data_IF_501749697984
#
_entry.id   IF_501749697984
#
_cell.length_a   1.000
_cell.length_b   1.000
_cell.length_c   1.000
_cell.angle_alpha   90.00
_cell.angle_beta   90.00
_cell.angle_gamma   90.00
#
_symmetry.space_group_name_H-M   'P 1'
#
loop_
_entity.id
_entity.type
_entity.pdbx_description
1 polymer ?
#
# COMPACT_ATOMS: atom_id res chain seq x y z
N UNK A 1 18.67 -7.87 -46.59
CA UNK A 1 19.35 -8.29 -44.92
C UNK A 1 18.37 -8.52 -43.70
N UNK A 2 18.28 -9.89 -43.13
CA UNK A 2 17.63 -9.58 -41.93
C UNK A 2 18.30 -9.32 -41.53
N UNK A 3 17.48 -8.17 -40.74
CA UNK A 3 18.30 -7.57 -39.31
C UNK A 3 17.66 -8.55 -37.74
N UNK A 4 18.33 -9.47 -37.60
CA UNK A 4 18.53 -10.40 -36.46
C UNK A 4 17.91 -9.59 -35.48
N UNK A 5 16.31 -9.83 -34.54
CA UNK A 5 16.46 -9.66 -33.96
C UNK A 5 17.39 -9.07 -32.33
N UNK A 6 17.80 -8.00 -32.10
CA UNK A 6 18.31 -8.14 -30.82
C UNK A 6 18.25 -9.17 -29.48
N UNK A 7 18.79 -9.78 -29.00
CA UNK A 7 18.13 -10.68 -28.07
C UNK A 7 17.34 -10.17 -27.00
N UNK A 8 16.82 -10.41 -26.41
CA UNK A 8 16.08 -9.97 -25.31
C UNK A 8 17.07 -9.83 -24.23
N UNK A 9 16.93 -8.49 -23.33
CA UNK A 9 17.27 -7.87 -22.34
C UNK A 9 17.32 -9.11 -20.98
N UNK A 10 18.56 -9.30 -20.23
CA UNK A 10 18.46 -10.02 -18.78
C UNK A 10 16.90 -9.77 -18.03
N UNK A 11 16.70 -8.01 -18.42
CA UNK A 11 15.73 -7.87 -17.99
C UNK A 11 14.13 -7.86 -18.40
N UNK A 12 14.35 -8.19 -19.80
CA UNK A 12 13.36 -8.09 -20.77
C UNK A 12 13.22 -10.49 -20.73
N UNK A 13 13.47 -10.42 -20.28
CA UNK A 13 14.18 -12.75 -20.13
C UNK A 13 13.18 -12.45 -18.64
N UNK A 14 14.18 -12.14 -17.45
CA UNK A 14 13.76 -12.13 -16.33
C UNK A 14 11.95 -11.84 -15.94
N UNK A 15 11.87 -10.79 -16.66
CA UNK A 15 9.88 -9.86 -16.80
C UNK A 15 8.67 -11.24 -17.60
N UNK A 16 9.24 -11.54 -18.53
CA UNK A 16 8.98 -12.99 -19.05
C UNK A 16 8.94 -14.13 -18.85
N UNK A 17 9.87 -14.12 -17.81
CA UNK A 17 9.91 -15.73 -16.76
C UNK A 17 9.05 -15.31 -15.52
N UNK A 18 8.89 -13.85 -15.38
CA UNK A 18 7.88 -13.91 -13.88
C UNK A 18 6.42 -13.81 -13.94
N UNK A 19 6.05 -14.89 -13.21
CA UNK A 19 4.25 -15.17 -13.27
C UNK A 19 3.68 -13.98 -12.80
N UNK A 20 3.40 -13.57 -14.59
CA UNK A 20 2.43 -11.96 -13.77
C UNK A 20 0.98 -12.30 -14.22
N UNK A 21 0.51 -12.33 -12.84
CA UNK A 21 -0.59 -12.84 -12.94
C UNK A 21 -2.29 -11.77 -13.97
N UNK A 22 -1.55 -10.59 -13.90
CA UNK A 22 -2.77 -9.95 -14.27
C UNK A 22 -1.77 -8.28 -15.18
N UNK A 23 -2.25 -7.52 -15.96
CA UNK A 23 -1.55 -6.45 -16.57
C UNK A 23 -2.53 -5.44 -16.50
N UNK A 24 -2.17 -4.43 -16.58
CA UNK A 24 -2.45 -2.93 -16.48
C UNK A 24 -2.82 -2.21 -17.89
N UNK A 25 -3.87 -1.86 -18.20
CA UNK A 25 -4.85 -1.51 -19.66
C UNK A 25 -5.32 -0.44 -18.93
N UNK A 26 -4.11 0.71 -19.56
CA UNK A 26 -4.74 2.01 -19.65
C UNK A 26 -5.42 2.83 -20.79
N UNK A 27 -6.14 3.52 -20.69
CA UNK A 27 -7.14 4.02 -21.48
C UNK A 27 -7.55 5.28 -21.09
N UNK A 28 -7.22 6.61 -22.04
CA UNK A 28 -7.63 7.97 -22.32
C UNK A 28 -8.61 8.67 -23.51
N UNK A 29 -9.06 9.26 -23.18
CA UNK A 29 -10.04 10.02 -23.92
C UNK A 29 -9.91 11.98 -23.80
N UNK A 30 -10.35 12.41 -24.41
CA UNK A 30 -10.51 13.82 -24.48
C UNK A 30 -11.83 14.43 -24.39
N UNK A 31 -12.82 13.37 -24.06
CA UNK A 31 -14.18 12.93 -23.61
C UNK A 31 -14.83 12.02 -23.55
N UNK A 32 -15.88 12.16 -22.99
CA UNK A 32 -16.73 10.66 -21.98
C UNK A 32 -16.54 9.33 -23.46
N UNK A 33 -17.32 10.10 -24.38
CA UNK A 33 -16.91 9.67 -25.60
C UNK A 33 -16.36 9.48 -26.57
N UNK A 34 -14.81 10.30 -26.47
CA UNK A 34 -13.81 9.54 -26.66
C UNK A 34 -13.01 8.47 -26.24
N UNK A 35 -13.53 8.31 -24.85
CA UNK A 35 -12.99 7.05 -23.91
C UNK A 35 -14.02 5.83 -24.05
N UNK A 36 -15.13 5.72 -24.70
CA UNK A 36 -16.27 5.03 -24.71
C UNK A 36 -15.76 4.68 -26.36
N UNK A 37 -15.27 4.81 -27.09
CA UNK A 37 -14.84 4.92 -28.69
C UNK A 37 -13.79 3.84 -28.26
N UNK A 38 -13.00 4.73 -27.51
CA UNK A 38 -11.73 3.55 -27.12
C UNK A 38 -11.36 2.37 -26.52
N UNK A 39 -12.43 2.60 -25.78
CA UNK A 39 -12.72 1.22 -24.77
C UNK A 39 -13.20 -0.14 -25.81
N UNK A 40 -14.40 0.61 -26.73
CA UNK A 40 -14.98 -0.47 -27.41
C UNK A 40 -14.14 -0.71 -28.64
N UNK A 41 -12.78 0.23 -29.11
CA UNK A 41 -11.62 -0.42 -29.64
C UNK A 41 -10.83 -1.50 -29.66
N UNK A 42 -10.27 -1.68 -27.95
CA UNK A 42 -9.79 -2.38 -27.08
C UNK A 42 -10.13 -3.20 -27.20
N UNK A 43 -11.68 -3.45 -26.58
CA UNK A 43 -12.40 -4.88 -26.32
C UNK A 43 -12.18 -5.57 -27.60
N UNK A 44 -12.67 -5.10 -28.99
CA UNK A 44 -12.65 -5.61 -29.87
C UNK A 44 -11.41 -6.57 -30.44
N UNK A 45 -10.33 -5.79 -29.73
CA UNK A 45 -8.96 -6.26 -30.44
C UNK A 45 -8.91 -7.43 -28.92
N UNK A 46 -8.97 -7.67 -27.87
CA UNK A 46 -8.73 -7.88 -26.58
C UNK A 46 -8.97 -9.10 -27.00
N UNK A 47 -10.63 -9.74 -27.31
CA UNK A 47 -11.22 -10.74 -27.81
C UNK A 47 -10.23 -11.67 -29.15
N UNK A 48 -9.64 -11.14 -29.61
CA UNK A 48 -8.55 -11.72 -30.75
C UNK A 48 -6.88 -12.16 -29.80
N UNK A 49 -6.85 -11.60 -28.60
CA UNK A 49 -5.72 -11.66 -28.43
C UNK A 49 -5.29 -13.26 -27.31
N UNK A 50 -4.15 -13.58 -27.27
CA UNK A 50 -3.97 -15.22 -26.47
C UNK A 50 -3.40 -14.37 -25.14
N UNK A 51 -3.13 -15.14 -23.96
CA UNK A 51 -2.46 -15.00 -22.73
C UNK A 51 -1.22 -14.55 -22.75
N UNK A 52 -0.63 -14.79 -23.51
CA UNK A 52 1.14 -14.20 -23.86
C UNK A 52 0.89 -13.26 -24.92
N UNK A 53 -0.19 -12.37 -25.24
CA UNK A 53 -0.08 -11.19 -25.61
C UNK A 53 -0.64 -10.03 -25.06
N UNK A 54 -1.32 -10.13 -23.63
CA UNK A 54 -1.71 -9.45 -23.07
C UNK A 54 -0.81 -8.42 -22.76
N UNK A 55 0.49 -8.51 -22.32
CA UNK A 55 1.37 -7.81 -21.46
C UNK A 55 1.69 -6.66 -23.05
N UNK A 56 1.79 -7.38 -24.06
CA UNK A 56 2.38 -6.74 -25.36
C UNK A 56 1.14 -5.41 -25.73
N UNK A 57 -0.33 -5.46 -25.45
CA UNK A 57 -1.36 -5.03 -25.31
C UNK A 57 -1.11 -3.72 -24.21
N UNK A 58 -0.66 -4.04 -23.31
CA UNK A 58 -0.56 -3.18 -21.95
C UNK A 58 0.43 -2.35 -22.10
N UNK A 59 1.79 -2.87 -22.31
CA UNK A 59 2.69 -1.83 -22.74
C UNK A 59 2.74 -0.97 -24.50
N UNK A 60 1.53 -1.55 -25.07
CA UNK A 60 1.35 -0.72 -26.21
C UNK A 60 0.23 0.59 -26.22
N UNK A 61 -0.79 0.44 -25.33
CA UNK A 61 -1.51 1.20 -24.86
C UNK A 61 -1.13 2.59 -23.90
N UNK A 62 0.06 1.93 -23.49
CA UNK A 62 0.47 2.80 -22.06
C UNK A 62 1.61 3.85 -23.29
N UNK A 63 2.18 3.11 -24.00
CA UNK A 63 3.34 4.10 -24.94
C UNK A 63 2.05 5.26 -25.65
N UNK A 64 0.84 4.83 -25.84
CA UNK A 64 0.14 5.71 -27.04
C UNK A 64 -1.00 6.48 -26.17
N UNK A 65 -0.51 6.41 -24.52
CA UNK A 65 -0.73 7.79 -23.82
C UNK A 65 -0.13 9.03 -24.63
N UNK A 66 -1.43 9.76 -24.31
CA UNK A 66 -0.89 11.94 -24.34
C UNK A 66 -1.63 12.21 -23.15
N UNK A 67 -1.99 12.06 -22.44
CA UNK A 67 -2.37 12.43 -21.19
C UNK A 67 -3.57 13.26 -21.40
N UNK A 68 -4.70 12.82 -21.85
CA UNK A 68 -6.08 12.98 -22.20
C UNK A 68 -6.35 13.26 -20.48
N UNK A 69 -7.45 13.85 -20.74
CA UNK A 69 -8.23 14.05 -19.10
C UNK A 69 -9.43 12.85 -19.10
N UNK A 70 -9.82 12.04 -19.73
CA UNK A 70 -10.83 11.34 -18.95
C UNK A 70 -10.01 9.87 -18.89
N UNK A 71 -9.45 9.03 -17.71
CA UNK A 71 -8.66 7.94 -18.15
C UNK A 71 -9.35 6.46 -17.22
N UNK A 72 -9.41 5.58 -17.91
CA UNK A 72 -9.29 4.21 -16.96
C UNK A 72 -8.48 3.49 -17.02
N UNK A 73 -8.19 3.26 -16.16
CA UNK A 73 -7.04 1.60 -15.75
C UNK A 73 -8.51 0.29 -15.41
N UNK A 74 -7.44 -0.68 -16.31
CA UNK A 74 -8.30 -2.43 -16.02
C UNK A 74 -7.03 -2.82 -15.97
N UNK A 75 -6.72 -3.42 -14.31
CA UNK A 75 -6.29 -5.11 -14.03
C UNK A 75 -6.86 -5.65 -14.98
N UNK A 76 -6.47 -6.94 -15.45
CA UNK A 76 -6.55 -7.64 -16.03
C UNK A 76 -5.93 -8.85 -15.88
N UNK A 77 -6.84 -9.98 -15.68
CA UNK A 77 -5.76 -11.52 -15.49
C UNK A 77 -5.99 -12.05 -17.04
N UNK A 78 -6.75 -11.71 -17.59
CA UNK A 78 -7.18 -12.91 -19.00
C UNK A 78 -7.71 -12.04 -20.36
N UNK A 79 -7.12 -12.41 -21.58
CA UNK A 79 -8.20 -11.89 -22.19
C UNK A 79 -9.47 -11.53 -21.83
N UNK A 80 -10.47 -12.64 -21.44
CA UNK A 80 -11.65 -13.01 -21.06
C UNK A 80 -12.63 -11.86 -20.05
N UNK A 81 -11.08 -12.00 -18.93
CA UNK A 81 -11.31 -10.55 -17.99
C UNK A 81 -11.19 -9.06 -18.48
N UNK A 82 -10.22 -8.87 -19.38
CA UNK A 82 -10.26 -7.52 -20.00
C UNK A 82 -11.32 -7.46 -20.77
N UNK A 83 -11.80 -7.88 -21.90
CA UNK A 83 -12.86 -7.93 -22.00
C UNK A 83 -14.44 -7.77 -21.96
N UNK A 84 -14.61 -8.60 -20.55
CA UNK A 84 -15.54 -8.23 -19.49
C UNK A 84 -15.60 -6.61 -18.79
N UNK A 85 -14.21 -6.31 -18.52
CA UNK A 85 -14.02 -5.01 -17.42
C UNK A 85 -14.07 -3.52 -18.48
N UNK A 86 -13.99 -4.19 -19.93
CA UNK A 86 -14.36 -2.97 -20.98
C UNK A 86 -15.39 -3.00 -20.93
N UNK A 87 -15.81 -3.53 -21.33
CA UNK A 87 -17.89 -3.95 -21.69
C UNK A 87 -18.61 -3.10 -20.62
N UNK A 88 -17.80 -3.37 -19.04
CA UNK A 88 -18.41 -3.09 -17.84
C UNK A 88 -18.22 -1.31 -18.06
N UNK A 89 -17.06 -0.93 -18.55
CA UNK A 89 -16.32 0.28 -18.47
C UNK A 89 -16.94 0.90 -19.78
N UNK A 90 -17.84 0.32 -20.70
CA UNK A 90 -18.76 1.05 -21.94
C UNK A 90 -20.24 1.03 -21.39
N UNK A 91 -20.55 0.31 -20.51
CA UNK A 91 -21.58 0.82 -20.20
C UNK A 91 -21.74 1.80 -19.20
N UNK A 92 -21.29 2.22 -18.15
CA UNK A 92 -20.55 2.99 -17.77
C UNK A 92 -20.52 4.50 -18.07
N UNK A 93 -19.74 4.92 -18.87
CA UNK A 93 -19.70 5.65 -20.44
C UNK A 93 -21.16 5.99 -20.56
N UNK A 94 -21.38 5.18 -21.19
CA UNK A 94 -23.25 5.57 -22.17
C UNK A 94 -24.24 6.01 -20.93
N UNK A 95 -24.10 5.19 -19.64
CA UNK A 95 -25.33 5.42 -18.57
C UNK A 95 -24.77 7.04 -17.89
N UNK A 96 -24.02 7.59 -18.54
CA UNK A 96 -23.45 9.15 -18.36
C UNK A 96 -22.09 9.12 -16.77
N UNK A 97 -21.59 7.61 -16.33
CA UNK A 97 -20.92 7.90 -15.26
C UNK A 97 -19.39 8.12 -16.01
N UNK A 98 -18.73 9.22 -14.78
CA UNK A 98 -17.51 9.44 -15.14
C UNK A 98 -16.47 9.83 -14.22
N UNK A 99 -17.09 8.64 -12.95
CA UNK A 99 -15.87 8.64 -12.17
C UNK A 99 -16.47 7.03 -11.30
N UNK A 100 -15.76 6.09 -11.55
CA UNK A 100 -15.34 5.04 -10.87
C UNK A 100 -15.13 4.06 -10.31
N UNK A 101 -14.39 3.08 -9.16
CA UNK A 101 -13.68 2.67 -8.67
C UNK A 101 -14.20 1.28 -8.20
N UNK A 102 -13.97 -0.08 -9.12
CA UNK A 102 -14.74 -0.92 -8.56
C UNK A 102 -14.33 -1.70 -7.20
N UNK A 103 -15.00 -2.44 -6.60
CA UNK A 103 -14.85 -2.25 -5.30
C UNK A 103 -13.84 -3.45 -4.74
N UNK A 104 -13.20 -4.67 -6.01
CA UNK A 104 -12.49 -5.25 -6.18
C UNK A 104 -10.95 -4.38 -6.28
N UNK A 105 -11.28 -3.25 -6.60
CA UNK A 105 -10.14 -2.51 -6.79
C UNK A 105 -9.46 -2.14 -8.60
N UNK A 106 -9.88 -3.04 -9.22
CA UNK A 106 -9.45 -3.73 -10.75
C UNK A 106 -9.52 -2.63 -11.78
N UNK A 107 -10.61 -1.68 -11.40
CA UNK A 107 -10.92 -0.91 -12.85
C UNK A 107 -11.55 0.44 -12.39
N UNK A 108 -10.78 1.51 -12.72
CA UNK A 108 -10.79 2.81 -12.42
C UNK A 108 -11.40 3.55 -13.72
N UNK A 109 -12.43 4.71 -13.53
CA UNK A 109 -12.14 5.43 -14.42
C UNK A 109 -12.23 6.97 -13.62
N UNK A 110 -11.99 7.87 -14.17
CA UNK A 110 -11.99 9.19 -13.52
C UNK A 110 -11.54 10.59 -15.17
N UNK A 111 -11.75 11.51 -14.08
CA UNK A 111 -11.13 12.71 -14.79
C UNK A 111 -9.88 13.44 -14.34
N UNK A 112 -9.05 13.67 -15.00
CA UNK A 112 -7.90 14.48 -14.21
C UNK A 112 -8.02 15.79 -14.23
N UNK A 113 -7.97 16.46 -13.36
CA UNK A 113 -8.00 17.61 -13.68
C UNK A 113 -6.60 18.26 -13.15
N UNK A 114 -5.30 17.80 -13.04
CA UNK A 114 -4.10 18.31 -13.02
C UNK A 114 -3.18 17.28 -12.80
N UNK A 115 -2.16 17.43 -12.14
CA UNK A 115 -1.17 16.57 -11.25
C UNK A 115 -1.83 16.48 -9.67
N UNK A 116 -2.09 15.16 -9.34
CA UNK A 116 -2.61 14.76 -8.06
C UNK A 116 -1.11 14.51 -6.96
N UNK A 117 -1.28 15.37 -5.91
CA UNK A 117 -0.24 15.29 -4.86
C UNK A 117 -0.39 14.24 -4.12
N UNK A 118 0.90 13.05 -4.46
CA UNK A 118 0.97 12.05 -3.30
C UNK A 118 1.25 12.29 -2.45
N UNK A 119 0.85 11.99 -0.97
CA UNK A 119 1.14 11.75 0.44
C UNK A 119 1.65 10.21 0.72
N UNK A 120 2.86 9.84 1.49
CA UNK A 120 3.37 8.29 1.89
C UNK A 120 2.75 8.12 3.10
N UNK A 121 2.06 7.27 3.49
CA UNK A 121 1.95 6.97 5.13
C UNK A 121 2.67 5.54 5.66
N UNK A 122 3.52 5.81 6.68
CA UNK A 122 4.10 4.86 6.89
C UNK A 122 3.42 4.23 8.17
N UNK A 123 3.62 2.80 8.26
CA UNK A 123 2.36 2.08 9.41
C UNK A 123 3.48 2.16 10.72
N UNK A 124 2.78 1.82 11.52
CA UNK A 124 2.98 1.65 12.82
C UNK A 124 3.06 0.36 13.15
N UNK A 125 3.65 0.01 14.28
CA UNK A 125 3.88 -1.86 15.30
C UNK A 125 2.57 -3.28 14.31
N UNK A 126 1.60 -2.23 14.36
CA UNK A 126 0.48 -3.40 14.30
C UNK A 126 0.56 -3.87 12.58
N UNK A 127 1.44 -3.73 11.98
CA UNK A 127 0.89 -3.72 10.46
C UNK A 127 1.99 -5.23 9.96
N UNK A 128 0.94 -6.07 8.95
CA UNK A 128 1.35 -7.32 8.37
C UNK A 128 1.74 -8.22 9.75
N UNK A 129 1.55 -9.52 8.92
CA UNK A 129 2.40 -10.38 10.26
C UNK A 129 3.07 -11.31 9.27
N UNK A 130 3.73 -11.02 8.25
CA UNK A 130 4.95 -12.21 7.24
C UNK A 130 6.01 -11.19 7.22
N UNK A 131 6.98 -12.62 7.22
CA UNK A 131 8.86 -11.73 6.86
C UNK A 131 9.33 -11.91 5.53
N UNK A 132 7.99 -12.63 5.22
CA UNK A 132 8.76 -13.17 3.75
C UNK A 132 8.18 -12.03 2.29
N UNK A 133 7.92 -10.80 2.78
CA UNK A 133 7.67 -9.76 1.63
C UNK A 133 6.92 -9.79 0.58
N UNK A 134 5.88 -11.04 0.57
CA UNK A 134 4.73 -11.11 -0.05
C UNK A 134 5.46 -11.71 -1.36
N UNK A 135 3.86 -11.04 -2.42
CA UNK A 135 4.23 -10.78 -4.12
C UNK A 135 4.91 -9.31 -4.03
N UNK A 136 5.30 -8.95 -3.73
CA UNK A 136 6.46 -7.71 -3.54
C UNK A 136 7.30 -7.95 -3.90
N UNK A 137 8.51 -9.14 -2.91
CA UNK A 137 9.58 -9.29 -3.35
C UNK A 137 9.33 -10.37 -4.48
N UNK A 138 8.43 -11.35 -4.16
CA UNK A 138 8.38 -12.10 -5.68
C UNK A 138 8.92 -11.57 -6.89
N UNK A 139 8.14 -10.19 -6.82
CA UNK A 139 7.90 -9.58 -8.41
C UNK A 139 9.22 -8.24 -8.55
N UNK A 140 9.59 -8.26 -7.54
CA UNK A 140 10.53 -6.72 -7.44
C UNK A 140 11.86 -7.27 -6.71
N UNK A 141 13.24 -7.45 -8.07
CA UNK A 141 14.29 -7.98 -7.76
C UNK A 141 14.32 -6.96 -5.98
N UNK A 142 14.29 -5.77 -6.51
CA UNK A 142 14.62 -4.51 -5.37
C UNK A 142 13.88 -4.50 -4.22
N UNK A 143 13.20 -5.00 -3.83
CA UNK A 143 12.25 -5.31 -2.72
C UNK A 143 13.24 -6.52 -2.46
N UNK A 144 13.23 -7.63 -3.06
CA UNK A 144 13.99 -9.03 -2.63
C UNK A 144 15.18 -8.53 -1.88
N UNK A 145 16.31 -7.73 -2.40
CA UNK A 145 17.67 -7.00 -1.91
C UNK A 145 17.58 -6.50 -0.46
N UNK A 146 16.63 -5.74 -0.36
CA UNK A 146 15.69 -5.33 0.93
C UNK A 146 15.68 -5.80 2.27
N UNK A 147 15.06 -7.06 1.60
CA UNK A 147 14.35 -8.59 2.37
C UNK A 147 15.32 -9.24 2.33
N UNK A 148 16.19 -9.70 1.84
CA UNK A 148 17.40 -10.55 2.00
C UNK A 148 18.63 -9.84 3.01
N UNK A 149 18.69 -8.65 2.94
CA UNK A 149 19.82 -7.73 3.63
C UNK A 149 19.19 -7.46 5.07
N UNK A 150 18.17 -7.36 5.76
CA UNK A 150 17.42 -6.96 6.21
C UNK A 150 17.88 -8.44 7.87
N UNK A 151 17.55 -9.75 6.72
CA UNK A 151 17.96 -10.67 7.65
C UNK A 151 17.09 -11.29 8.47
N UNK A 152 15.83 -11.17 8.01
CA UNK A 152 14.41 -11.66 8.92
C UNK A 152 14.17 -12.81 9.26
N UNK A 153 13.89 -13.44 10.72
CA UNK A 153 14.04 -14.61 11.57
C UNK A 153 12.25 -14.80 10.17
N UNK A 154 12.58 -16.40 10.03
CA UNK A 154 11.84 -17.14 9.47
C UNK A 154 10.72 -17.51 9.93
N UNK A 155 11.38 -17.79 11.27
CA UNK A 155 10.26 -18.65 12.55
C UNK A 155 9.98 -17.80 13.07
N UNK A 156 9.09 -18.26 14.34
CA UNK A 156 9.08 -17.67 15.61
C UNK A 156 7.71 -16.90 15.58
N UNK A 157 7.44 -15.93 17.02
CA UNK A 157 6.42 -14.88 16.87
C UNK A 157 6.96 -13.69 16.55
N UNK A 158 6.21 -13.46 15.00
CA UNK A 158 6.03 -12.28 13.74
C UNK A 158 5.28 -11.01 14.53
N UNK A 159 4.77 -10.82 15.70
CA UNK A 159 4.35 -9.56 16.20
C UNK A 159 4.79 -9.66 17.85
N UNK A 160 5.84 -10.75 17.94
CA UNK A 160 6.92 -9.89 18.97
C UNK A 160 7.37 -8.23 18.93
N UNK A 161 7.92 -7.55 19.96
CA UNK A 161 7.84 -6.39 19.32
C UNK A 161 8.93 -6.33 18.54
N UNK A 162 10.30 -6.51 19.64
CA UNK A 162 11.52 -7.10 18.42
C UNK A 162 11.78 -7.51 17.45
N UNK A 163 10.87 -8.49 17.22
CA UNK A 163 10.54 -9.02 15.59
C UNK A 163 9.84 -7.98 14.48
N UNK A 164 8.76 -8.10 14.98
CA UNK A 164 7.76 -6.81 14.36
C UNK A 164 8.06 -5.04 14.05
N UNK A 165 8.97 -4.12 14.83
CA UNK A 165 9.60 -3.42 14.14
C UNK A 165 10.54 -3.19 12.98
N UNK A 166 11.78 -4.19 13.10
CA UNK A 166 12.53 -4.28 11.77
C UNK A 166 11.61 -5.15 10.88
N UNK A 167 10.67 -6.00 11.07
CA UNK A 167 10.24 -6.84 9.97
C UNK A 167 9.37 -5.44 9.51
N UNK A 168 8.23 -4.21 10.29
CA UNK A 168 7.81 -3.67 9.19
C UNK A 168 8.43 -2.58 8.57
N UNK A 169 9.66 -1.44 9.26
CA UNK A 169 10.68 -1.18 8.54
C UNK A 169 11.43 -1.48 7.41
N UNK A 170 11.20 -2.86 7.29
CA UNK A 170 11.94 -3.59 6.00
C UNK A 170 10.58 -3.59 4.86
N UNK A 171 9.73 -3.85 5.57
CA UNK A 171 8.37 -3.09 4.24
C UNK A 171 7.83 -2.31 3.84
N UNK A 172 8.45 -1.55 4.58
CA UNK A 172 8.17 -0.05 4.31
C UNK A 172 9.70 0.61 3.33
N UNK A 173 10.91 -0.21 3.37
CA UNK A 173 11.79 0.01 2.88
C UNK A 173 12.12 -0.28 1.39
N UNK A 174 11.47 -1.77 1.65
CA UNK A 174 10.81 -2.70 0.42
C UNK A 174 9.91 -1.82 -0.69
N UNK A 175 9.22 -1.35 -0.01
CA UNK A 175 7.93 -0.95 -0.84
C UNK A 175 8.36 0.58 -1.17
N UNK A 176 9.74 1.38 -0.54
CA UNK A 176 10.21 2.30 -1.13
C UNK A 176 10.71 2.31 -2.45
N UNK A 177 11.74 1.58 -2.67
CA UNK A 177 12.11 0.70 -3.85
C UNK A 177 11.64 0.33 -4.98
N UNK A 178 10.28 -0.11 -4.37
CA UNK A 178 9.08 -0.56 -5.64
C UNK A 178 8.34 1.07 -6.32
N UNK A 179 8.07 1.72 -5.42
CA UNK A 179 7.49 2.90 -5.46
C UNK A 179 8.20 4.04 -6.33
N UNK A 180 10.18 3.85 -6.16
CA UNK A 180 11.15 4.76 -6.96
C UNK A 180 10.74 4.16 -8.08
N UNK A 181 11.02 2.49 -8.16
CA UNK A 181 11.13 1.52 -9.71
C UNK A 181 9.99 2.06 -10.34
N UNK A 182 8.78 2.52 -10.33
CA UNK A 182 7.54 3.10 -10.47
C UNK A 182 7.50 4.39 -10.84
N UNK A 183 8.65 5.56 -10.84
CA UNK A 183 8.88 6.63 -10.76
C UNK A 183 7.63 7.53 -9.93
N UNK A 184 6.67 6.42 -8.94
CA UNK A 184 6.20 7.49 -7.87
C UNK A 184 6.55 8.15 -7.00
N UNK A 185 6.55 9.82 -6.80
CA UNK A 185 7.14 10.61 -6.54
C UNK A 185 6.09 11.50 -5.16
N UNK A 186 6.41 11.10 -4.10
CA UNK A 186 5.26 11.95 -2.84
C UNK A 186 6.16 13.32 -2.88
N UNK A 187 5.09 14.42 -2.52
CA UNK A 187 5.75 15.46 -2.43
C UNK A 187 5.75 15.61 -0.47
N UNK A 188 5.45 14.90 0.29
CA UNK A 188 5.30 14.44 2.18
C UNK A 188 5.29 13.28 2.52
N UNK A 189 5.94 12.34 3.72
CA UNK A 189 5.27 11.69 4.54
C UNK A 189 5.67 12.20 5.83
N UNK A 190 4.76 11.00 6.33
CA UNK A 190 3.87 10.77 7.38
C UNK A 190 4.58 9.53 8.23
N UNK A 191 4.51 9.37 9.58
CA UNK A 191 5.00 8.02 9.95
C UNK A 191 3.75 7.65 11.20
N UNK A 192 3.46 6.79 11.31
CA UNK A 192 2.82 6.72 12.79
C UNK A 192 4.17 6.03 13.79
N UNK A 193 4.14 6.52 14.73
CA UNK A 193 5.51 6.03 15.57
C UNK A 193 6.28 4.97 14.95
N UNK A 194 6.67 3.76 14.88
CA UNK A 194 7.47 3.52 14.40
C UNK A 194 7.74 4.05 12.60
N UNK A 195 6.74 4.13 12.01
CA UNK A 195 6.65 4.65 11.10
C UNK A 195 7.24 6.15 10.25
N UNK A 196 7.80 6.41 11.55
CA UNK A 196 8.48 7.69 11.19
C UNK A 196 9.90 7.52 10.98
N UNK A 197 10.87 6.71 11.38
CA UNK A 197 12.07 6.24 10.68
C UNK A 197 11.52 5.66 9.68
N UNK A 198 10.53 5.34 9.34
CA UNK A 198 10.32 4.84 7.80
C UNK A 198 10.55 6.61 6.57
N UNK A 199 9.96 7.29 7.39
CA UNK A 199 9.81 8.68 6.61
C UNK A 199 10.86 9.56 6.85
N UNK A 200 11.78 9.47 8.28
CA UNK A 200 12.74 9.73 7.75
C UNK A 200 14.18 9.47 6.58
N UNK A 201 13.79 8.22 6.91
CA UNK A 201 14.72 7.24 5.68
C UNK A 201 14.23 8.30 4.59
N UNK A 202 13.00 7.87 3.87
CA UNK A 202 12.35 8.44 2.92
C UNK A 202 12.78 10.25 2.39
N UNK A 203 12.79 10.71 3.32
CA UNK A 203 13.34 12.24 3.56
C UNK A 203 14.86 12.41 3.49
N UNK A 204 15.47 11.41 3.33
CA UNK A 204 17.24 10.98 3.08
C UNK A 204 17.31 11.91 4.50
N UNK A 205 17.21 11.69 5.55
CA UNK A 205 17.71 11.95 6.64
C UNK A 205 18.29 10.78 7.13
N UNK A 206 17.88 9.15 7.27
CA UNK A 206 18.49 7.79 7.67
C UNK A 206 18.81 7.32 6.14
N UNK A 207 19.67 6.48 5.84
CA UNK A 207 20.29 6.05 4.93
C UNK A 207 19.24 4.44 5.29
N UNK A 208 19.22 3.58 4.36
CA UNK A 208 18.29 2.08 4.70
C UNK A 208 18.57 1.34 5.25
N UNK A 209 20.12 1.22 5.72
CA UNK A 209 20.95 0.47 6.84
C UNK A 209 20.65 1.04 8.16
N UNK A 210 20.57 2.63 8.79
CA UNK A 210 20.40 3.15 9.90
C UNK A 210 19.05 2.97 10.22
N UNK A 211 18.62 2.98 9.01
CA UNK A 211 16.34 2.72 9.01
C UNK A 211 16.33 1.31 9.89
N UNK A 212 16.69 0.42 9.11
CA UNK A 212 17.00 -1.16 9.61
C UNK A 212 17.26 -1.56 10.64
N UNK A 213 18.56 -0.58 11.03
CA UNK A 213 19.23 -1.07 12.36
C UNK A 213 18.59 -0.14 13.38
N UNK A 214 18.13 1.07 13.68
CA UNK A 214 17.49 1.84 14.54
C UNK A 214 16.05 1.20 14.86
N UNK A 215 15.08 0.62 14.14
CA UNK A 215 14.28 -0.08 14.03
C UNK A 215 14.58 -1.62 14.70
N UNK A 216 15.97 -2.50 14.28
CA UNK A 216 16.01 -3.64 15.31
C UNK A 216 16.65 -3.37 16.85
N UNK A 217 16.95 -2.19 16.76
CA UNK A 217 17.34 -1.46 18.02
C UNK A 217 16.61 -1.32 19.18
N UNK A 218 15.61 -0.53 18.92
CA UNK A 218 14.34 -0.04 19.46
C UNK A 218 13.55 -0.72 19.92
N UNK A 219 12.92 -2.16 18.95
CA UNK A 219 11.91 -2.74 18.72
C UNK A 219 12.73 -3.88 20.20
N UNK A 220 14.62 -4.23 20.43
CA UNK A 220 14.82 -5.11 21.08
C UNK A 220 14.82 -4.30 22.77
N UNK A 221 15.04 -2.99 22.75
CA UNK A 221 14.95 -2.28 23.90
C UNK A 221 13.26 -2.48 24.42
N UNK A 222 12.57 -2.02 23.54
CA UNK A 222 10.88 -1.93 23.74
C UNK A 222 10.64 -3.30 24.18
N UNK A 223 11.16 -4.51 23.81
CA UNK A 223 10.82 -5.84 24.34
C UNK A 223 11.91 -6.12 25.38
N UNK A 224 12.82 -5.75 25.86
CA UNK A 224 13.52 -5.90 27.00
C UNK A 224 12.83 -4.67 28.42
N UNK A 225 12.69 -3.55 27.96
CA UNK A 225 12.44 -2.27 29.16
C UNK A 225 11.15 -2.03 29.39
N UNK A 226 9.85 -2.34 28.32
CA UNK A 226 8.71 -2.06 28.20
C UNK A 226 8.39 -2.62 29.39
N UNK A 227 8.48 -1.98 30.66
CA UNK A 227 7.30 -2.68 32.08
C UNK A 227 5.72 -3.34 31.28
N UNK A 228 5.58 -4.22 32.49
CA UNK A 228 4.02 -5.11 32.37
C UNK A 228 2.85 -3.83 31.95
N UNK A 229 3.22 -2.51 31.07
CA UNK A 229 1.78 -2.01 30.32
C UNK A 229 1.14 -2.14 29.37
N UNK A 230 0.21 -1.94 28.94
CA UNK A 230 -0.62 -2.56 27.86
C UNK A 230 -1.22 -0.83 27.54
N UNK A 231 -1.95 -1.67 25.88
CA UNK A 231 -2.27 -0.23 25.24
C UNK A 231 -4.10 -0.35 24.94
N UNK A 232 -4.80 0.83 25.24
CA UNK A 232 -6.25 0.58 24.57
C UNK A 232 -6.79 1.79 23.37
N UNK A 233 -7.49 1.09 22.52
CA UNK A 233 -8.00 2.11 21.40
C UNK A 233 -9.39 2.06 21.94
N UNK A 234 -9.79 3.68 22.21
CA UNK A 234 -10.68 4.42 22.67
C UNK A 234 -11.18 4.87 21.93
N UNK A 235 -12.88 4.69 21.27
CA UNK A 235 -13.71 5.17 20.26
C UNK A 235 -14.12 6.56 20.24
N UNK A 236 -13.07 7.46 20.83
CA UNK A 236 -13.88 8.52 21.17
C UNK A 236 -12.74 9.91 21.19
N UNK A 237 -12.55 11.08 21.20
CA UNK A 237 -12.05 11.89 20.89
C UNK A 237 -11.08 12.11 22.30
N UNK A 238 -10.04 13.26 22.34
CA UNK A 238 -9.14 13.46 23.31
C UNK A 238 -9.22 14.18 24.46
N UNK A 239 -10.58 14.69 24.58
CA UNK A 239 -10.85 15.56 25.83
C UNK A 239 -11.88 14.09 26.70
N UNK A 240 -12.57 13.30 26.02
CA UNK A 240 -13.67 12.37 26.59
C UNK A 240 -12.20 11.03 27.22
N UNK A 241 -11.56 11.09 26.11
CA UNK A 241 -10.07 10.12 26.35
C UNK A 241 -9.54 10.22 28.14
N UNK A 242 -9.22 11.75 28.12
CA UNK A 242 -8.70 12.40 28.97
C UNK A 242 -9.61 12.33 30.40
N UNK A 243 -11.08 12.79 29.95
CA UNK A 243 -11.66 12.30 31.58
C UNK A 243 -11.70 10.74 31.71
N UNK A 244 -11.58 10.05 31.07
CA UNK A 244 -11.39 8.21 30.84
C UNK A 244 -10.13 8.04 31.84
N UNK A 245 -9.37 8.97 31.66
CA UNK A 245 -7.71 8.52 32.47
C UNK A 245 -7.72 9.15 33.58
N UNK A 246 -8.72 9.70 34.09
CA UNK A 246 -8.30 10.85 35.11
C UNK A 246 -8.16 10.72 36.63
N UNK A 247 -6.91 10.62 37.12
CA UNK A 247 -6.49 10.04 38.37
C UNK A 247 -6.03 8.95 38.39
N UNK A 248 -5.28 8.30 36.87
CA UNK A 248 -4.59 7.09 36.32
C UNK A 248 -2.92 7.71 36.21
N UNK A 249 -1.85 6.95 36.16
CA UNK A 249 -0.89 7.11 35.32
C UNK A 249 -0.69 6.61 33.66
N UNK A 250 -1.94 6.36 33.17
CA UNK A 250 -2.15 5.82 31.85
C UNK A 250 -2.42 7.60 31.07
N UNK A 251 -1.65 7.36 30.04
CA UNK A 251 -1.74 8.78 29.11
C UNK A 251 -2.12 8.52 27.57
N UNK A 252 -2.31 9.55 27.08
CA UNK A 252 -2.60 9.18 25.19
C UNK A 252 -1.41 9.32 24.76
N UNK A 253 -1.28 7.99 24.38
CA UNK A 253 -0.40 7.11 23.08
C UNK A 253 -0.22 7.53 22.00
N UNK A 254 -2.13 7.82 21.73
CA UNK A 254 -2.13 8.72 19.88
C UNK A 254 -3.07 9.16 20.05
N UNK A 255 -3.05 10.16 18.94
CA UNK A 255 -4.63 10.51 18.16
C UNK A 255 -4.29 10.29 16.94
N UNK A 256 -5.50 9.43 16.95
CA UNK A 256 -5.85 8.32 15.39
C UNK A 256 -6.64 8.82 14.49
N UNK A 257 -7.57 9.95 15.39
CA UNK A 257 -8.43 10.51 14.55
C UNK A 257 -9.28 11.29 15.31
N UNK A 258 -10.39 11.91 14.54
CA UNK A 258 -11.20 12.90 15.99
C UNK A 258 -12.00 11.74 16.81
N UNK A 259 -12.62 10.72 16.41
CA UNK A 259 -12.79 9.66 16.89
C UNK A 259 -12.19 8.43 17.65
N UNK A 260 -10.98 8.35 18.25
CA UNK A 260 -10.26 7.44 17.77
C UNK A 260 -8.70 7.55 18.64
N UNK A 261 -8.62 7.28 19.69
CA UNK A 261 -7.89 7.86 20.87
C UNK A 261 -7.20 6.86 21.42
N UNK A 262 -5.81 6.52 21.66
CA UNK A 262 -5.32 5.66 21.80
C UNK A 262 -4.27 5.87 23.10
N UNK A 263 -4.93 5.27 24.29
CA UNK A 263 -4.28 5.17 25.91
C UNK A 263 -3.58 4.21 26.12
N UNK A 264 -2.38 4.44 27.26
CA UNK A 264 -0.67 3.51 27.30
C UNK A 264 -0.64 3.14 28.52
N UNK A 265 -0.63 2.62 29.64
CA UNK A 265 -0.20 2.29 30.98
C UNK A 265 -0.42 1.33 31.16
N UNK A 266 0.06 1.02 32.87
CA UNK A 266 0.07 -0.34 33.37
C UNK A 266 -1.71 -1.23 33.18
N UNK A 267 -1.45 -2.49 33.21
CA UNK A 267 -2.17 -3.05 32.79
C UNK A 267 -3.86 -3.12 33.75
N UNK A 268 -3.83 -3.27 35.00
CA UNK A 268 -4.77 -2.38 36.05
C UNK A 268 -5.38 -1.51 35.82
N UNK A 269 -4.68 -0.31 35.08
CA UNK A 269 -5.00 0.68 34.98
C UNK A 269 -6.01 0.97 33.36
N UNK A 270 -5.21 0.45 32.37
CA UNK A 270 -6.16 -0.24 31.60
C UNK A 270 -7.35 -1.13 31.90
N UNK A 271 -7.39 -1.58 32.30
CA UNK A 271 -8.87 -2.84 32.46
C UNK A 271 -9.51 -1.81 33.39
N UNK A 272 -9.17 -0.65 34.08
CA UNK A 272 -10.13 0.12 34.94
C UNK A 272 -10.25 1.46 33.47
N UNK A 273 -9.91 1.45 32.59
CA UNK A 273 -10.04 2.57 31.88
C UNK A 273 -11.09 1.91 30.76
N UNK A 274 -11.12 0.35 30.33
CA UNK A 274 -12.23 -0.16 29.55
C UNK A 274 -13.48 -0.65 30.59
N UNK A 275 -13.62 -0.96 32.14
CA UNK A 275 -14.72 -0.71 32.74
C UNK A 275 -15.44 1.06 32.75
N UNK A 276 -14.44 1.77 32.91
CA UNK A 276 -15.14 3.37 32.49
C UNK A 276 -15.85 3.86 31.31
N UNK A 277 -14.46 3.10 30.33
CA UNK A 277 -15.31 3.54 28.87
C UNK A 277 -16.44 2.96 28.55
N UNK A 278 -17.14 1.25 29.02
CA UNK A 278 -18.12 0.50 29.17
C UNK A 278 -19.39 1.53 29.80
N UNK A 279 -19.27 2.11 30.96
CA UNK A 279 -20.15 2.88 31.56
C UNK A 279 -20.49 4.26 31.12
N UNK A 280 -19.30 4.61 30.26
CA UNK A 280 -20.05 6.26 29.11
C UNK A 280 -20.03 5.45 28.07
N UNK A 281 -20.32 4.52 27.71
CA UNK A 281 -21.12 4.06 26.49
C UNK A 281 -19.56 4.40 25.00
N UNK A 282 -18.73 4.25 25.31
CA UNK A 282 -17.17 4.52 24.70
C UNK A 282 -16.70 2.95 24.34
N UNK A 283 -16.83 2.86 23.26
CA UNK A 283 -15.94 1.56 22.61
C UNK A 283 -14.55 1.55 22.70
N UNK A 284 -14.08 0.50 23.64
CA UNK A 284 -13.01 0.42 23.80
C UNK A 284 -12.67 -0.85 23.82
N UNK A 285 -11.37 -0.98 22.91
CA UNK A 285 -10.08 -2.27 22.60
C UNK A 285 -8.77 -2.46 22.80
N UNK A 286 -8.75 -3.51 23.59
CA UNK A 286 -7.04 -3.68 23.79
C UNK A 286 -6.45 -4.20 23.03
N UNK A 287 -5.10 -3.74 22.88
CA UNK A 287 -3.82 -3.82 21.64
C UNK A 287 -2.89 -4.78 21.97
#
# INVERSE_FOLDING_TARGET
>A
ASRRRAAASRRSAALASSPQDSELLLLEGDSPRGLLARAGEVSRFVARVSYGQVSDLAATLQRELRGLPYRAAIVASSPEDAERRLQHLSDLLESGETSHTSADGRSFLGKANGRGRIGFLFPGQGSGKGTGGGALRRRFPEAAEVFDRAGLPATGDMVATDVAQPRIATGSAAGLRVLDSLRLEASLAVGHSLGELSALHWAGALDEETLLDAARVRGKAMAEHSASGTMASLGTDPEQAGQLIAGLTAVIAGYNGPRQTVVAGPVEEIEEIQRRAERADVSCTRL
#
